data_IF_760844807267
#
_entry.id   IF_760844807267
#
_cell.length_a   1.000
_cell.length_b   1.000
_cell.length_c   1.000
_cell.angle_alpha   90.00
_cell.angle_beta   90.00
_cell.angle_gamma   90.00
#
_symmetry.space_group_name_H-M   'P 1'
#
loop_
_entity.id
_entity.type
_entity.pdbx_description
1 polymer ?
#
# COMPACT_ATOMS: atom_id res chain seq x y z
N UNK A 1 59.65 -40.27 -53.24
CA UNK A 1 60.14 -39.90 -52.13
C UNK A 1 59.08 -38.57 -51.33
N UNK A 2 57.58 -39.07 -50.93
CA UNK A 2 57.48 -38.23 -50.09
C UNK A 2 56.86 -38.94 -48.81
N UNK A 3 57.63 -37.87 -47.66
CA UNK A 3 57.24 -38.23 -45.90
C UNK A 3 56.07 -37.44 -45.83
N UNK A 4 55.33 -38.22 -45.26
CA UNK A 4 54.25 -37.80 -44.21
C UNK A 4 54.23 -37.78 -43.15
N UNK A 5 54.43 -36.69 -42.59
CA UNK A 5 54.49 -36.02 -40.88
C UNK A 5 52.74 -36.15 -40.02
N UNK A 6 52.82 -37.33 -39.25
CA UNK A 6 51.69 -37.19 -39.00
C UNK A 6 50.99 -36.42 -37.49
N UNK A 7 50.14 -35.89 -37.70
CA UNK A 7 49.41 -34.71 -36.96
C UNK A 7 49.13 -35.84 -36.09
N UNK A 8 49.26 -34.90 -34.79
CA UNK A 8 48.92 -35.30 -33.06
C UNK A 8 47.61 -34.65 -32.78
N UNK A 9 46.56 -34.84 -32.79
CA UNK A 9 45.45 -34.29 -32.67
C UNK A 9 45.11 -34.57 -30.82
N UNK A 10 45.57 -33.42 -29.74
CA UNK A 10 45.59 -33.57 -28.44
C UNK A 10 43.91 -33.08 -28.29
N UNK A 11 42.54 -34.32 -28.16
CA UNK A 11 41.67 -34.18 -27.38
C UNK A 11 42.19 -33.31 -25.71
N UNK A 12 41.71 -31.79 -25.43
CA UNK A 12 41.95 -31.51 -24.24
C UNK A 12 39.82 -31.99 -24.16
N UNK A 13 40.35 -32.62 -22.51
CA UNK A 13 39.05 -33.08 -22.14
C UNK A 13 38.62 -32.03 -21.22
N UNK A 14 37.67 -31.16 -21.43
CA UNK A 14 37.14 -30.54 -20.56
C UNK A 14 36.28 -30.64 -19.72
N UNK A 15 37.09 -30.90 -18.36
CA UNK A 15 36.11 -30.94 -16.77
C UNK A 15 35.23 -30.31 -16.56
N UNK A 16 33.93 -30.73 -16.35
CA UNK A 16 32.71 -30.20 -16.23
C UNK A 16 32.31 -29.06 -15.34
N UNK A 17 33.37 -27.89 -15.36
CA UNK A 17 32.64 -26.89 -14.14
C UNK A 17 31.70 -27.14 -13.41
N UNK A 18 31.98 -27.72 -11.84
CA UNK A 18 31.23 -27.57 -11.05
C UNK A 18 30.12 -26.64 -10.68
N UNK A 19 29.47 -26.05 -11.54
CA UNK A 19 28.55 -25.21 -10.88
C UNK A 19 28.12 -24.61 -9.34
N UNK A 20 29.45 -24.22 -8.93
CA UNK A 20 28.83 -23.70 -7.47
C UNK A 20 27.53 -23.21 -7.47
N UNK A 21 26.46 -24.07 -6.63
CA UNK A 21 25.29 -23.09 -6.65
C UNK A 21 25.22 -22.23 -5.90
N UNK A 22 24.94 -20.94 -6.33
CA UNK A 22 25.10 -19.58 -5.88
C UNK A 22 23.80 -19.88 -4.55
N UNK A 23 23.97 -19.25 -3.25
CA UNK A 23 23.17 -19.34 -2.76
C UNK A 23 22.04 -18.75 -2.60
N UNK A 24 20.75 -19.44 -2.65
CA UNK A 24 19.54 -18.90 -3.19
C UNK A 24 18.97 -17.62 -2.63
N UNK A 25 18.60 -16.22 -3.06
CA UNK A 25 18.12 -15.36 -1.85
C UNK A 25 17.31 -15.61 -0.80
N UNK A 26 17.47 -14.97 -0.01
CA UNK A 26 16.16 -15.09 0.90
C UNK A 26 15.16 -14.78 0.49
N UNK A 27 13.93 -15.46 0.50
CA UNK A 27 12.29 -15.11 -0.05
C UNK A 27 11.61 -14.87 1.04
N UNK A 28 11.38 -13.85 2.09
CA UNK A 28 11.13 -13.76 2.85
C UNK A 28 9.12 -14.17 2.96
N UNK A 29 8.49 -14.11 1.79
CA UNK A 29 6.84 -14.52 1.20
C UNK A 29 6.80 -15.19 0.33
N UNK A 30 7.87 -16.16 0.46
CA UNK A 30 8.02 -17.35 -0.52
C UNK A 30 7.99 -17.29 -2.21
N UNK A 31 8.54 -18.16 -3.01
CA UNK A 31 8.47 -17.67 -4.21
C UNK A 31 7.05 -16.91 -4.72
N UNK A 32 7.64 -16.24 -5.97
CA UNK A 32 6.32 -15.88 -6.51
C UNK A 32 5.19 -16.92 -7.07
N UNK A 33 5.11 -18.02 -7.11
CA UNK A 33 4.21 -18.91 -7.48
C UNK A 33 3.35 -18.88 -6.39
N UNK A 34 4.16 -19.21 -5.08
CA UNK A 34 3.25 -19.13 -3.49
C UNK A 34 2.60 -17.90 -3.33
N UNK A 35 3.45 -16.90 -3.32
CA UNK A 35 2.68 -15.31 -3.36
C UNK A 35 1.46 -15.15 -4.20
N UNK A 36 1.58 -15.73 -5.31
CA UNK A 36 0.71 -15.43 -6.62
C UNK A 36 -0.74 -16.33 -5.99
N UNK A 37 -0.25 -17.56 -5.21
CA UNK A 37 -1.56 -18.21 -4.97
C UNK A 37 -2.11 -17.81 -4.09
N UNK A 38 -1.20 -16.86 -2.71
CA UNK A 38 -2.14 -16.36 -1.39
C UNK A 38 -2.75 -14.90 -2.03
N UNK A 39 -2.47 -14.71 -2.59
CA UNK A 39 -2.82 -13.32 -3.42
C UNK A 39 -4.59 -13.64 -4.09
N UNK A 40 -4.03 -15.37 -4.83
CA UNK A 40 -5.63 -15.19 -6.02
C UNK A 40 -6.89 -15.92 -4.83
N UNK A 41 -6.70 -16.57 -3.60
CA UNK A 41 -7.42 -16.85 -2.35
C UNK A 41 -7.67 -15.25 -1.73
N UNK A 42 -6.70 -14.51 -1.32
CA UNK A 42 -7.38 -12.99 -0.89
C UNK A 42 -8.52 -12.26 -1.86
N UNK A 43 -8.37 -12.38 -3.37
CA UNK A 43 -8.96 -11.66 -4.45
C UNK A 43 -10.34 -12.55 -4.33
N UNK A 44 -10.69 -14.03 -4.06
CA UNK A 44 -11.52 -14.45 -4.32
C UNK A 44 -12.52 -14.38 -3.00
N UNK A 45 -11.87 -14.30 -2.00
CA UNK A 45 -12.40 -14.27 -0.77
C UNK A 45 -12.94 -12.74 -0.47
N UNK A 46 -12.50 -11.78 -0.80
CA UNK A 46 -12.69 -10.77 -0.70
C UNK A 46 -13.91 -9.99 -1.56
N UNK A 47 -14.06 -11.03 -3.17
CA UNK A 47 -15.11 -10.86 -3.99
C UNK A 47 -16.08 -11.30 -3.23
N UNK A 48 -16.19 -12.60 -2.74
CA UNK A 48 -17.29 -13.12 -2.17
C UNK A 48 -17.88 -12.74 -1.04
N UNK A 49 -16.85 -12.04 -0.06
CA UNK A 49 -17.67 -12.01 1.09
C UNK A 49 -17.83 -10.07 1.53
N UNK A 50 -16.52 -9.45 0.90
CA UNK A 50 -16.84 -7.71 1.32
C UNK A 50 -17.75 -7.57 0.15
N UNK A 51 -17.86 -7.61 -1.10
CA UNK A 51 -17.84 -7.20 -2.51
C UNK A 51 -19.68 -6.95 -2.15
N UNK A 52 -20.68 -8.29 -2.03
CA UNK A 52 -21.94 -8.43 -1.81
C UNK A 52 -22.62 -7.29 -0.50
N UNK A 53 -21.95 -7.30 0.35
CA UNK A 53 -22.29 -6.98 1.18
C UNK A 53 -22.09 -5.26 0.85
N UNK A 54 -21.07 -4.52 0.63
CA UNK A 54 -20.44 -3.52 -0.05
C UNK A 54 -21.78 -2.54 -0.72
N UNK A 55 -22.05 -3.50 -2.13
CA UNK A 55 -22.82 -3.00 -2.68
C UNK A 55 -24.50 -3.17 -2.23
N UNK A 56 -24.83 -3.79 -1.83
CA UNK A 56 -25.70 -3.56 -1.29
C UNK A 56 -25.77 -2.19 -0.08
N UNK A 57 -24.82 -2.13 0.69
CA UNK A 57 -24.98 -1.03 1.89
C UNK A 57 -24.75 0.25 0.78
N UNK A 58 -24.28 0.53 -0.13
CA UNK A 58 -24.38 1.53 -0.75
C UNK A 58 -25.25 1.29 -1.99
N UNK A 59 -26.37 0.15 -2.20
CA UNK A 59 -27.75 0.26 -2.69
C UNK A 59 -27.34 0.31 -4.29
N UNK A 60 -26.37 -0.17 -4.49
CA UNK A 60 -25.75 -0.38 -6.01
C UNK A 60 -26.01 -2.14 -6.84
N UNK A 61 -26.61 -1.94 -7.56
CA UNK A 61 -27.30 -3.08 -8.50
C UNK A 61 -26.24 -3.82 -9.36
N UNK A 62 -25.89 -2.49 -10.14
CA UNK A 62 -24.49 -3.13 -11.08
C UNK A 62 -23.81 -2.18 -10.94
N UNK A 63 -22.15 -2.60 -10.60
CA UNK A 63 -21.02 -1.93 -10.39
C UNK A 63 -19.74 -1.88 -11.88
N UNK A 64 -19.73 -0.75 -12.81
CA UNK A 64 -19.31 -1.15 -14.37
C UNK A 64 -18.00 -0.34 -13.61
N UNK A 65 -16.81 -1.21 -14.37
CA UNK A 65 -15.13 -0.38 -13.95
C UNK A 65 -14.86 -0.75 -15.60
N UNK A 66 -14.89 0.34 -16.51
CA UNK A 66 -14.16 -0.16 -17.83
C UNK A 66 -12.63 0.70 -17.70
N UNK A 67 -11.50 0.04 -18.05
CA UNK A 67 -10.04 0.66 -17.85
C UNK A 67 -9.22 0.09 -19.01
N UNK A 68 -8.56 0.16 -19.57
CA UNK A 68 -7.71 0.38 -20.62
C UNK A 68 -5.82 0.43 -20.05
N UNK A 69 -5.24 -0.71 -21.15
CA UNK A 69 -4.07 -0.82 -20.71
C UNK A 69 -3.42 0.35 -20.91
N UNK A 70 -2.55 1.19 -19.97
CA UNK A 70 -2.07 1.75 -19.39
C UNK A 70 -2.48 2.90 -18.90
N UNK A 71 -4.08 2.93 -18.55
CA UNK A 71 -5.11 3.74 -17.75
C UNK A 71 -5.96 3.11 -17.19
N UNK A 72 -5.37 2.12 -15.97
CA UNK A 72 -6.06 0.95 -15.07
C UNK A 72 -6.90 2.10 -13.91
N UNK A 73 -7.77 1.77 -13.68
CA UNK A 73 -8.74 2.35 -12.60
C UNK A 73 -7.50 2.18 -11.42
N UNK A 74 -7.47 2.74 -10.41
CA UNK A 74 -7.19 2.31 -9.34
C UNK A 74 -7.76 1.03 -8.08
N UNK A 75 -9.11 0.80 -8.48
CA UNK A 75 -9.42 -0.37 -8.35
C UNK A 75 -8.83 -1.80 -8.58
N UNK A 76 -7.81 -1.31 -9.76
CA UNK A 76 -7.69 -2.95 -10.66
C UNK A 76 -6.93 -3.47 -9.51
N UNK A 77 -5.50 -3.45 -8.45
CA UNK A 77 -5.44 -4.30 -7.81
C UNK A 77 -5.85 -4.99 -6.95
N UNK A 78 -7.38 -4.47 -6.42
CA UNK A 78 -8.58 -5.25 -5.65
C UNK A 78 -9.65 -5.42 -6.28
N UNK A 79 -9.27 -5.57 -7.61
CA UNK A 79 -10.38 -6.58 -8.36
C UNK A 79 -9.81 -7.75 -8.99
N UNK A 80 -8.49 -7.34 -9.46
CA UNK A 80 -7.62 -8.40 -10.15
C UNK A 80 -6.43 -9.44 -10.21
N UNK A 81 -6.70 -10.47 -10.32
CA UNK A 81 -5.79 -11.75 -9.96
C UNK A 81 -4.10 -11.19 -10.45
N UNK A 82 -3.61 -11.94 -9.22
CA UNK A 82 -2.39 -11.39 -9.23
C UNK A 82 -1.17 -11.82 -10.49
N UNK A 83 -1.50 -12.44 -11.02
CA UNK A 83 -1.28 -12.55 -12.51
C UNK A 83 -1.94 -12.24 -13.34
N UNK A 84 -2.60 -10.73 -13.48
CA UNK A 84 -2.98 -9.90 -14.12
C UNK A 84 -2.21 -8.34 -14.19
N UNK A 85 -1.00 -8.22 -14.95
CA UNK A 85 -0.77 -6.94 -14.95
C UNK A 85 -1.07 -5.42 -15.61
N UNK A 86 -1.70 -5.96 -16.40
CA UNK A 86 -2.93 -4.75 -17.14
C UNK A 86 -4.09 -5.22 -17.81
N UNK A 87 -4.59 -4.01 -17.98
CA UNK A 87 -6.12 -4.09 -18.47
C UNK A 87 -6.31 -4.94 -19.66
N UNK A 88 -5.26 -5.12 -20.38
CA UNK A 88 -4.69 -5.48 -21.91
C UNK A 88 -6.10 -4.44 -23.33
N UNK A 89 -5.34 -3.53 -23.43
CA UNK A 89 -6.41 -3.36 -24.60
C UNK A 89 -7.25 -2.03 -23.62
N UNK A 90 -8.42 -2.69 -23.81
CA UNK A 90 -9.61 -2.31 -22.78
C UNK A 90 -10.33 -3.81 -22.21
N UNK A 91 -10.24 -3.97 -20.93
CA UNK A 91 -11.08 -4.62 -20.26
C UNK A 91 -12.54 -3.93 -19.44
N UNK A 92 -13.76 -4.12 -19.58
CA UNK A 92 -14.62 -3.90 -18.63
C UNK A 92 -15.07 -4.60 -17.68
N UNK A 93 -14.94 -4.13 -16.86
CA UNK A 93 -15.61 -5.32 -15.38
C UNK A 93 -16.86 -4.85 -14.73
N UNK A 94 -17.94 -6.00 -14.49
CA UNK A 94 -19.17 -5.77 -14.44
C UNK A 94 -19.31 -6.62 -13.49
N UNK A 95 -19.60 -6.06 -12.44
CA UNK A 95 -20.47 -6.58 -11.03
C UNK A 95 -21.62 -6.56 -10.65
N UNK A 96 -22.83 -7.09 -11.16
CA UNK A 96 -24.13 -7.60 -10.09
C UNK A 96 -24.29 -8.03 -9.73
N UNK A 97 -25.00 -7.55 -8.32
CA UNK A 97 -25.59 -7.84 -7.77
C UNK A 97 -27.39 -9.03 -7.79
N UNK A 98 -26.95 -10.51 -7.99
CA UNK A 98 -28.30 -10.93 -8.17
C UNK A 98 -29.29 -11.08 -7.61
N UNK A 99 -29.52 -10.36 -6.27
CA UNK A 99 -30.47 -10.15 -5.30
C UNK A 99 -30.85 -9.20 -6.54
N UNK A 100 -30.87 -7.56 -7.15
CA UNK A 100 -31.87 -7.17 -7.81
C UNK A 100 -32.39 -7.47 -9.54
N UNK A 101 -31.64 -9.03 -9.21
CA UNK A 101 -32.90 -9.30 -10.43
C UNK A 101 -34.32 -9.16 -10.64
N UNK A 102 -34.87 -8.38 -11.63
CA UNK A 102 -36.43 -8.43 -11.74
C UNK A 102 -36.51 -6.70 -11.01
N UNK A 103 -35.71 -5.67 -11.00
CA UNK A 103 -35.44 -4.48 -10.80
C UNK A 103 -36.34 -4.26 -8.92
N UNK A 104 -35.89 -5.30 -7.81
CA UNK A 104 -36.24 -4.41 -6.70
C UNK A 104 -34.70 -4.50 -5.69
N UNK A 105 -35.00 -4.02 -4.81
CA UNK A 105 -34.30 -3.58 -4.26
C UNK A 105 -33.76 -4.87 -3.48
N UNK A 106 -32.20 -5.09 -3.39
CA UNK A 106 -31.83 -6.27 -2.32
C UNK A 106 -31.92 -6.56 -1.18
N UNK A 107 -32.83 -6.99 -0.68
CA UNK A 107 -32.73 -7.58 0.35
C UNK A 107 -31.64 -7.28 1.43
N UNK A 108 -31.25 -6.83 2.32
CA UNK A 108 -29.86 -6.99 3.23
C UNK A 108 -29.22 -8.43 3.32
N UNK A 109 -30.66 -9.49 3.58
CA UNK A 109 -30.83 -11.15 3.70
C UNK A 109 -30.66 -12.00 2.38
N UNK A 110 -30.77 -11.47 1.58
CA UNK A 110 -30.24 -12.38 0.01
C UNK A 110 -28.76 -12.81 -0.12
N UNK A 111 -28.65 -13.91 -0.23
CA UNK A 111 -27.73 -14.98 -0.04
C UNK A 111 -27.01 -15.41 -1.90
N UNK A 112 -27.81 -14.52 -2.94
CA UNK A 112 -27.70 -14.85 -4.32
C UNK A 112 -26.42 -13.99 -4.16
N UNK A 113 -25.49 -14.69 -4.75
CA UNK A 113 -24.03 -13.61 -4.77
C UNK A 113 -23.93 -13.00 -6.29
N UNK A 114 -22.64 -12.07 -6.28
CA UNK A 114 -22.29 -11.02 -7.16
C UNK A 114 -21.91 -12.05 -8.65
N UNK A 115 -22.42 -11.49 -9.94
CA UNK A 115 -22.03 -12.08 -11.12
C UNK A 115 -21.06 -11.05 -11.16
N UNK A 116 -19.81 -11.44 -11.78
CA UNK A 116 -18.72 -11.00 -12.08
C UNK A 116 -18.30 -11.48 -13.83
N UNK A 117 -18.11 -10.31 -14.81
CA UNK A 117 -17.49 -10.10 -16.21
C UNK A 117 -16.96 -9.49 -16.28
N UNK A 118 -15.67 -9.98 -16.99
CA UNK A 118 -14.58 -9.63 -17.77
C UNK A 118 -14.70 -9.70 -19.37
N UNK A 119 -15.57 -8.19 -19.89
CA UNK A 119 -15.72 -7.81 -20.93
C UNK A 119 -14.27 -7.73 -21.96
N UNK A 120 -13.68 -8.36 -22.79
CA UNK A 120 -12.72 -8.22 -23.43
C UNK A 120 -11.29 -8.93 -22.45
N UNK A 121 -11.40 -9.49 -21.28
CA UNK A 121 -10.40 -9.54 -20.33
C UNK A 121 -10.83 -11.62 -20.41
N UNK A 122 -10.17 -11.77 -19.22
CA UNK A 122 -9.90 -13.35 -19.34
C UNK A 122 -10.64 -13.64 -18.53
N UNK A 123 -10.46 -15.02 -17.48
CA UNK A 123 -11.10 -15.59 -16.06
C UNK A 123 -10.22 -15.28 -14.96
N UNK A 124 -9.24 -15.09 -15.21
CA UNK A 124 -8.52 -14.37 -14.23
C UNK A 124 -8.41 -15.91 -13.09
N UNK A 125 -8.41 -17.01 -13.53
CA UNK A 125 -8.77 -18.04 -12.62
C UNK A 125 -10.03 -18.45 -11.85
N UNK A 126 -10.85 -17.87 -12.64
CA UNK A 126 -12.19 -18.40 -12.57
C UNK A 126 -13.07 -17.56 -11.70
N UNK A 127 -12.08 -16.10 -11.41
CA UNK A 127 -13.00 -15.18 -10.32
C UNK A 127 -13.59 -14.36 -11.70
N UNK A 128 -14.02 -14.27 -13.04
CA UNK A 128 -15.09 -13.74 -13.64
C UNK A 128 -15.42 -14.70 -14.99
N UNK A 129 -16.40 -14.40 -15.36
CA UNK A 129 -17.03 -15.12 -16.12
C UNK A 129 -15.99 -14.15 -17.92
N UNK A 130 -14.82 -15.19 -18.61
CA UNK A 130 -14.63 -13.67 -19.80
C UNK A 130 -15.73 -14.17 -20.61
N UNK A 131 -15.74 -13.15 -21.03
CA UNK A 131 -16.31 -12.60 -22.75
C UNK A 131 -15.68 -11.79 -23.24
N UNK A 132 -14.25 -13.02 -24.36
CA UNK A 132 -13.48 -12.47 -25.36
C UNK A 132 -13.79 -12.79 -26.22
N UNK A 133 -15.15 -12.61 -26.83
CA UNK A 133 -15.21 -12.57 -28.39
C UNK A 133 -16.83 -12.52 -28.57
N UNK A 134 -17.16 -11.95 -29.69
CA UNK A 134 -18.29 -11.64 -29.88
C UNK A 134 -18.30 -13.23 -31.22
N UNK A 135 -19.54 -13.76 -31.40
CA UNK A 135 -19.48 -14.43 -32.99
C UNK A 135 -19.52 -12.96 -33.85
N UNK A 136 -18.42 -13.17 -34.20
CA UNK A 136 -17.90 -12.31 -35.20
C UNK A 136 -19.12 -11.82 -36.59
N UNK A 137 -19.76 -10.84 -36.52
CA UNK A 137 -20.32 -10.63 -37.35
C UNK A 137 -20.38 -10.04 -38.79
N UNK A 138 -18.96 -10.14 -38.66
CA UNK A 138 -18.66 -9.75 -39.79
C UNK A 138 -18.08 -10.80 -40.99
N UNK A 139 -18.84 -11.00 -41.99
CA UNK A 139 -18.61 -12.26 -42.82
C UNK A 139 -17.30 -12.04 -43.99
N UNK A 140 -16.15 -10.61 -43.85
CA UNK A 140 -15.42 -10.33 -44.55
C UNK A 140 -14.23 -11.23 -43.67
N UNK A 141 -14.04 -11.31 -42.38
CA UNK A 141 -12.76 -11.69 -42.09
C UNK A 141 -12.57 -13.55 -41.96
N UNK A 142 -13.55 -14.30 -42.33
CA UNK A 142 -14.21 -16.03 -42.15
C UNK A 142 -14.38 -16.13 -40.45
N UNK A 143 -14.55 -17.40 -40.14
CA UNK A 143 -14.79 -17.68 -39.06
C UNK A 143 -14.30 -17.46 -37.87
N UNK A 144 -13.12 -16.81 -38.28
CA UNK A 144 -12.11 -16.35 -36.93
C UNK A 144 -13.03 -15.61 -35.90
N UNK A 145 -12.85 -16.13 -34.88
CA UNK A 145 -13.29 -15.37 -33.16
C UNK A 145 -12.70 -13.85 -33.13
N UNK A 146 -12.91 -13.22 -33.62
CA UNK A 146 -12.24 -11.66 -33.25
C UNK A 146 -12.25 -11.64 -31.77
N UNK A 147 -11.38 -10.99 -31.48
CA UNK A 147 -11.07 -10.89 -29.65
C UNK A 147 -12.02 -9.28 -29.66
N UNK A 148 -12.83 -9.62 -28.82
CA UNK A 148 -13.38 -8.54 -28.51
C UNK A 148 -13.06 -7.16 -27.91
N UNK A 149 -12.78 -6.01 -28.57
CA UNK A 149 -12.23 -4.87 -28.19
C UNK A 149 -13.06 -3.63 -29.05
N UNK A 150 -12.86 -2.45 -28.62
CA UNK A 150 -13.21 -1.26 -29.30
C UNK A 150 -14.55 -0.98 -29.14
N UNK A 151 -15.45 -0.85 -30.12
CA UNK A 151 -17.00 -0.29 -29.97
C UNK A 151 -17.71 -1.36 -29.56
N UNK A 152 -17.39 -3.18 -29.71
CA UNK A 152 -17.90 -4.19 -29.62
C UNK A 152 -17.97 -4.43 -28.24
N UNK A 153 -17.28 -3.58 -27.44
CA UNK A 153 -17.11 -4.12 -25.96
C UNK A 153 -18.44 -3.06 -25.27
N UNK A 154 -18.54 -1.97 -25.58
CA UNK A 154 -19.71 -1.20 -25.36
C UNK A 154 -21.09 -1.95 -25.92
N UNK A 155 -21.30 -2.52 -26.80
CA UNK A 155 -22.49 -3.25 -27.35
C UNK A 155 -23.02 -4.61 -27.26
N UNK A 156 -21.13 -4.88 -26.48
CA UNK A 156 -21.39 -6.34 -25.31
C UNK A 156 -21.86 -5.78 -23.52
N UNK A 157 -21.60 -4.49 -23.19
CA UNK A 157 -22.21 -4.08 -22.15
C UNK A 157 -23.50 -3.35 -22.22
N UNK A 158 -24.04 -2.86 -23.38
CA UNK A 158 -25.41 -2.74 -23.66
C UNK A 158 -25.69 -3.84 -23.11
N UNK A 159 -25.94 -5.22 -23.85
CA UNK A 159 -26.33 -6.40 -23.98
C UNK A 159 -26.56 -6.80 -22.31
N UNK A 160 -25.52 -6.65 -21.74
CA UNK A 160 -25.65 -7.22 -20.33
C UNK A 160 -26.24 -6.66 -19.74
N UNK A 161 -26.53 -4.70 -19.50
CA UNK A 161 -27.39 -3.91 -19.25
C UNK A 161 -28.46 -3.90 -18.85
N UNK A 162 -28.72 -4.64 -20.64
CA UNK A 162 -30.46 -4.59 -21.21
C UNK A 162 -31.11 -6.01 -20.27
N UNK A 163 -30.08 -6.87 -20.17
CA UNK A 163 -30.88 -8.26 -20.10
C UNK A 163 -30.77 -8.19 -18.11
N UNK A 164 -30.12 -7.32 -18.06
CA UNK A 164 -30.00 -7.55 -16.32
C UNK A 164 -30.99 -6.58 -15.87
N UNK A 165 -31.24 -5.48 -16.34
CA UNK A 165 -32.24 -4.13 -16.06
C UNK A 165 -31.45 -3.27 -14.81
N UNK A 166 -30.44 -3.28 -14.13
CA UNK A 166 -30.06 -2.62 -12.67
C UNK A 166 -31.10 -1.44 -12.65
N UNK A 167 -31.00 -1.30 -11.70
CA UNK A 167 -31.70 0.69 -11.10
C UNK A 167 -30.81 1.62 -11.06
N UNK A 168 -29.48 1.00 -10.27
CA UNK A 168 -28.64 1.89 -9.98
C UNK A 168 -26.97 1.30 -10.85
N UNK A 169 -26.69 2.07 -11.52
CA UNK A 169 -25.25 1.73 -12.26
C UNK A 169 -24.24 2.67 -11.72
N UNK A 170 -23.14 1.83 -10.10
CA UNK A 170 -22.24 2.54 -10.23
C UNK A 170 -21.07 2.43 -11.28
N UNK A 171 -20.38 4.07 -11.16
CA UNK A 171 -19.24 3.81 -11.78
C UNK A 171 -17.98 4.93 -11.18
N UNK A 172 -17.04 4.83 -11.41
CA UNK A 172 -15.77 5.13 -10.53
C UNK A 172 -15.52 6.64 -11.44
N UNK A 173 -15.95 7.42 -10.52
CA UNK A 173 -15.91 8.69 -10.63
C UNK A 173 -16.31 10.01 -8.94
N UNK A 174 -15.54 10.48 -8.91
CA UNK A 174 -15.16 11.21 -8.05
C UNK A 174 -14.47 12.94 -7.91
N UNK A 175 -14.92 13.80 -6.83
CA UNK A 175 -14.13 14.76 -6.70
C UNK A 175 -13.42 14.95 -5.40
N UNK A 176 -13.59 13.79 -4.93
CA UNK A 176 -12.78 13.66 -3.36
C UNK A 176 -11.20 12.70 -3.35
N UNK A 177 -11.88 11.38 -4.05
CA UNK A 177 -10.93 10.20 -4.17
C UNK A 177 -10.34 10.08 -5.07
N UNK A 178 -9.28 10.00 -5.30
CA UNK A 178 -8.26 9.88 -6.35
C UNK A 178 -8.56 7.95 -6.81
N UNK A 179 -9.04 7.63 -5.59
CA UNK A 179 -9.14 5.92 -5.24
C UNK A 179 -10.00 5.37 -6.21
N UNK A 180 -10.89 6.22 -6.32
CA UNK A 180 -12.19 6.10 -6.69
C UNK A 180 -12.71 7.16 -8.05
N UNK A 181 -12.04 7.43 -8.76
CA UNK A 181 -11.85 8.55 -9.60
C UNK A 181 -11.50 7.99 -11.30
N UNK A 182 -10.90 6.60 -11.28
CA UNK A 182 -10.66 5.91 -12.39
C UNK A 182 -11.10 5.98 -13.78
N UNK A 183 -12.31 6.31 -13.84
CA UNK A 183 -13.15 6.74 -15.23
C UNK A 183 -13.10 7.57 -16.17
N UNK A 184 -11.93 7.21 -17.04
CA UNK A 184 -11.51 8.80 -17.35
C UNK A 184 -12.67 9.15 -19.06
N UNK A 185 -12.64 10.44 -18.88
CA UNK A 185 -13.81 11.42 -19.52
C UNK A 185 -13.95 10.25 -21.13
N UNK A 186 -12.58 10.14 -21.30
CA UNK A 186 -12.84 9.23 -22.56
C UNK A 186 -13.96 8.18 -22.98
N UNK A 187 -13.43 7.32 -21.60
CA UNK A 187 -14.02 6.07 -21.54
C UNK A 187 -15.80 6.48 -21.31
N UNK A 188 -16.01 7.25 -20.46
CA UNK A 188 -17.47 7.83 -20.27
C UNK A 188 -17.92 8.51 -20.97
N UNK A 189 -17.75 9.19 -22.10
CA UNK A 189 -18.35 9.42 -23.23
C UNK A 189 -18.67 8.25 -24.12
N UNK A 190 -17.37 7.24 -24.58
CA UNK A 190 -17.42 6.20 -25.02
C UNK A 190 -18.82 5.44 -24.67
N UNK A 191 -18.74 4.77 -23.31
CA UNK A 191 -19.68 4.21 -22.66
C UNK A 191 -21.52 5.04 -22.67
N UNK A 192 -21.46 6.51 -22.42
CA UNK A 192 -22.52 7.18 -22.41
C UNK A 192 -23.21 6.97 -24.12
N UNK A 193 -22.23 7.31 -25.30
CA UNK A 193 -22.83 7.24 -26.56
C UNK A 193 -23.43 6.05 -27.13
N UNK A 194 -22.44 4.77 -26.19
CA UNK A 194 -22.91 3.57 -26.60
C UNK A 194 -24.57 3.11 -26.18
N UNK A 195 -24.18 3.03 -24.80
CA UNK A 195 -25.80 3.19 -24.05
C UNK A 195 -26.71 3.84 -24.13
N UNK A 196 -26.41 5.34 -24.21
CA UNK A 196 -27.62 6.22 -24.53
C UNK A 196 -29.24 6.07 -23.13
N UNK A 197 -30.11 6.74 -23.52
CA UNK A 197 -31.00 7.12 -22.36
C UNK A 197 -31.63 5.48 -22.44
N UNK A 198 -32.35 4.58 -21.44
CA UNK A 198 -32.45 5.45 -19.54
C UNK A 198 -31.11 5.03 -19.32
N UNK A 199 -29.99 4.69 -19.78
CA UNK A 199 -29.26 3.67 -18.61
C UNK A 199 -28.51 4.90 -18.19
N UNK A 200 -27.75 5.93 -19.61
CA UNK A 200 -26.94 6.88 -18.50
C UNK A 200 -27.79 8.05 -17.65
N UNK A 201 -29.08 8.15 -16.75
CA UNK A 201 -29.98 8.66 -15.93
C UNK A 201 -29.76 7.78 -15.06
N UNK A 202 -29.46 6.35 -15.16
CA UNK A 202 -29.22 5.32 -13.84
C UNK A 202 -27.34 5.38 -13.09
N UNK A 203 -26.67 6.10 -13.59
CA UNK A 203 -25.02 6.40 -13.50
C UNK A 203 -25.68 6.84 -12.02
N UNK A 204 -24.49 6.49 -11.30
CA UNK A 204 -23.73 6.77 -10.28
C UNK A 204 -22.23 6.84 -9.59
N UNK A 205 -21.94 7.47 -8.60
CA UNK A 205 -20.39 7.25 -8.46
C UNK A 205 -20.65 6.29 -7.41
N UNK A 206 -19.32 5.51 -7.87
CA UNK A 206 -19.07 3.95 -7.02
C UNK A 206 -18.40 4.76 -5.51
N UNK A 207 -18.29 6.07 -5.26
CA UNK A 207 -17.08 6.52 -4.02
C UNK A 207 -17.29 5.69 -3.34
N UNK A 208 -17.64 5.73 -2.67
CA UNK A 208 -18.10 4.76 -1.42
C UNK A 208 -17.72 3.71 -1.21
N UNK A 209 -18.52 2.53 -2.72
CA UNK A 209 -18.21 0.89 -2.40
C UNK A 209 -16.69 0.85 -3.11
N UNK A 210 -16.23 1.62 -3.92
CA UNK A 210 -14.34 1.48 -4.46
C UNK A 210 -13.58 1.69 -3.04
N UNK A 211 -13.90 2.66 -2.13
CA UNK A 211 -12.99 3.28 -1.37
C UNK A 211 -13.04 2.04 -0.51
N UNK A 212 -14.12 1.82 0.16
CA UNK A 212 -14.44 0.44 1.08
C UNK A 212 -13.64 -0.84 0.97
N UNK A 213 -14.52 -0.87 -0.58
CA UNK A 213 -13.46 -2.94 -0.76
C UNK A 213 -11.64 -2.12 -0.73
N UNK A 214 -10.80 -1.39 -1.40
CA UNK A 214 -9.61 -1.04 -1.38
C UNK A 214 -9.46 -1.32 0.46
N UNK A 215 -10.13 -0.33 1.14
CA UNK A 215 -9.71 -0.13 2.73
C UNK A 215 -10.04 -1.70 3.60
N UNK A 216 -10.65 -2.22 3.17
CA UNK A 216 -11.25 -3.72 4.24
C UNK A 216 -10.35 -4.66 3.76
N UNK A 217 -9.99 -5.72 5.46
CA UNK A 217 -8.76 -6.47 4.83
C UNK A 217 -9.42 -7.67 5.42
N UNK A 218 -8.44 -8.79 5.26
CA UNK A 218 -9.17 -10.18 5.68
C UNK A 218 -8.14 -10.26 6.84
N UNK A 219 -8.76 -10.74 7.86
CA UNK A 219 -8.01 -11.20 8.76
C UNK A 219 -6.49 -12.13 8.28
N UNK A 220 -6.63 -13.22 7.15
CA UNK A 220 -5.38 -13.56 6.77
C UNK A 220 -4.38 -12.76 5.85
N UNK A 221 -4.74 -11.42 5.56
CA UNK A 221 -4.02 -9.96 4.75
C UNK A 221 -3.27 -9.59 6.17
N UNK A 222 -3.73 -9.61 7.67
CA UNK A 222 -2.84 -9.04 8.66
C UNK A 222 -1.76 -9.81 9.49
N UNK A 223 -2.16 -11.68 8.86
CA UNK A 223 -1.35 -11.80 8.87
C UNK A 223 0.10 -11.95 8.69
N UNK A 224 -0.26 -12.05 7.17
CA UNK A 224 0.85 -11.38 6.55
C UNK A 224 1.59 -10.05 6.76
N UNK A 225 1.01 -9.37 7.33
CA UNK A 225 1.00 -7.74 6.89
C UNK A 225 2.09 -8.02 8.38
N UNK A 226 1.39 -8.25 9.30
CA UNK A 226 2.74 -8.77 10.28
C UNK A 226 4.01 -8.79 9.75
N UNK A 227 4.44 -9.89 9.03
CA UNK A 227 5.51 -10.64 8.88
C UNK A 227 6.17 -9.09 7.59
N UNK A 228 5.33 -8.47 7.27
CA UNK A 228 6.04 -7.45 6.69
C UNK A 228 6.64 -6.58 7.49
N UNK A 229 6.41 -6.03 8.60
CA UNK A 229 6.58 -4.92 9.90
C UNK A 229 7.62 -5.79 10.35
N UNK A 230 7.18 -7.21 10.50
CA UNK A 230 8.71 -7.73 11.42
C UNK A 230 10.06 -8.03 10.42
N UNK A 231 9.83 -7.73 9.13
CA UNK A 231 10.77 -7.67 8.18
C UNK A 231 11.32 -6.11 7.86
N UNK A 232 10.68 -5.27 8.45
CA UNK A 232 11.00 -3.98 8.39
C UNK A 232 12.04 -3.50 9.32
N UNK A 233 11.46 -3.92 10.40
CA UNK A 233 11.98 -3.42 12.00
C UNK A 233 13.32 -4.11 11.70
N UNK A 234 13.48 -5.32 11.43
CA UNK A 234 14.74 -5.70 11.21
C UNK A 234 15.91 -5.20 10.37
N UNK A 235 15.25 -4.77 9.41
CA UNK A 235 16.14 -4.05 8.70
C UNK A 235 16.35 -2.58 9.00
N UNK A 236 15.32 -2.49 9.36
CA UNK A 236 15.75 -0.82 10.31
C UNK A 236 16.70 -0.86 11.70
N UNK A 237 17.15 -2.17 12.08
CA UNK A 237 17.90 -2.44 13.47
C UNK A 237 19.16 -2.57 12.59
N UNK A 238 19.39 -3.33 11.77
CA UNK A 238 20.61 -3.31 10.84
C UNK A 238 20.81 -2.01 10.41
N UNK A 239 20.16 -1.40 9.41
CA UNK A 239 20.51 0.08 8.92
C UNK A 239 21.20 1.12 10.55
N UNK A 240 20.26 1.01 11.61
CA UNK A 240 20.79 1.90 12.39
C UNK A 240 21.73 0.71 13.17
N UNK A 241 22.75 0.25 12.58
CA UNK A 241 23.68 -0.24 13.25
C UNK A 241 25.00 0.14 13.02
N UNK A 242 26.02 -0.71 13.54
CA UNK A 242 27.51 -0.41 12.63
C UNK A 242 28.21 -1.35 11.71
N UNK A 243 26.89 -1.89 11.29
CA UNK A 243 27.12 -3.15 9.90
C UNK A 243 26.97 -2.00 9.09
N UNK A 244 26.04 -0.75 8.90
CA UNK A 244 25.83 0.29 7.74
C UNK A 244 27.01 1.29 8.40
N UNK A 245 26.59 1.87 9.84
CA UNK A 245 26.59 3.20 10.00
C UNK A 245 28.25 3.25 10.81
N UNK A 246 29.26 4.05 10.22
CA UNK A 246 30.76 4.31 10.55
C UNK A 246 30.63 6.02 10.72
N UNK A 247 30.40 6.04 12.01
CA UNK A 247 30.47 7.36 12.58
C UNK A 247 31.65 8.60 12.22
N UNK A 248 31.69 9.68 11.58
CA UNK A 248 32.58 10.29 11.06
C UNK A 248 32.87 9.90 9.19
N UNK A 249 31.91 8.94 8.57
CA UNK A 249 32.11 8.49 7.48
C UNK A 249 30.57 8.71 6.93
N UNK A 250 29.82 7.93 7.43
CA UNK A 250 28.70 7.29 6.78
C UNK A 250 27.78 8.31 6.88
N UNK A 251 26.86 8.84 5.78
CA UNK A 251 25.72 9.87 5.26
C UNK A 251 24.26 9.54 5.60
N UNK A 252 23.22 10.35 5.28
CA UNK A 252 21.95 9.83 5.44
C UNK A 252 21.35 8.99 3.96
N UNK A 253 22.07 9.38 2.91
CA UNK A 253 22.35 8.83 1.66
C UNK A 253 22.90 7.45 1.20
N UNK A 254 23.72 7.26 2.37
CA UNK A 254 24.17 5.95 2.43
C UNK A 254 23.18 4.45 3.03
N UNK A 255 22.76 5.02 3.97
CA UNK A 255 21.27 4.85 4.26
C UNK A 255 20.76 4.38 3.50
N UNK A 256 19.85 5.45 2.92
CA UNK A 256 18.62 4.79 1.56
C UNK A 256 18.98 3.97 0.71
N UNK A 257 20.16 3.97 0.25
CA UNK A 257 20.59 3.40 -0.87
C UNK A 257 21.10 1.77 -0.33
N UNK A 258 21.48 1.57 0.71
CA UNK A 258 21.70 0.51 1.16
C UNK A 258 20.36 0.01 1.64
N UNK A 259 18.82 0.91 2.19
CA UNK A 259 17.59 0.21 2.46
C UNK A 259 17.12 -0.32 1.11
N UNK A 260 17.23 0.53 0.20
CA UNK A 260 16.66 0.43 -1.19
C UNK A 260 17.72 -0.98 -2.24
N UNK A 261 18.75 -1.27 -1.78
CA UNK A 261 19.76 -2.34 -2.04
C UNK A 261 19.27 -3.76 -1.06
N UNK A 262 18.96 -3.49 0.05
CA UNK A 262 18.29 -4.66 0.78
C UNK A 262 16.69 -5.05 0.17
N UNK A 263 16.08 -4.24 0.27
CA UNK A 263 14.80 -4.80 -0.23
C UNK A 263 14.81 -5.57 -1.44
N UNK A 264 15.60 -4.76 -3.02
CA UNK A 264 15.68 -5.26 -4.63
C UNK A 264 16.44 -6.64 -4.07
N UNK A 265 17.49 -6.53 -2.88
CA UNK A 265 18.23 -8.48 -2.96
C UNK A 265 17.16 -9.27 -2.47
N UNK A 266 16.23 -8.83 -1.68
CA UNK A 266 14.97 -10.00 -0.95
C UNK A 266 13.93 -9.71 -2.19
N UNK A 267 13.99 -9.45 -3.29
CA UNK A 267 13.11 -9.86 -4.65
C UNK A 267 11.54 -8.85 -4.06
N UNK A 268 11.41 -7.86 -3.05
CA UNK A 268 10.49 -7.22 -2.82
C UNK A 268 10.75 -5.44 -3.77
N UNK A 269 9.63 -4.86 -3.43
CA UNK A 269 9.64 -3.44 -3.56
C UNK A 269 9.42 -2.58 -2.53
N UNK A 270 9.79 -1.14 -2.88
CA UNK A 270 9.21 0.12 -1.83
C UNK A 270 8.53 0.77 -2.79
N UNK A 271 7.19 1.55 -2.09
CA UNK A 271 6.74 2.20 -2.61
C UNK A 271 6.45 3.91 -2.92
N UNK A 272 7.90 4.63 -2.55
CA UNK A 272 7.94 6.00 -1.98
C UNK A 272 9.80 5.73 -1.98
N UNK A 273 10.54 7.30 -2.22
CA UNK A 273 11.76 6.77 -1.58
C UNK A 273 12.22 7.18 -0.37
N UNK A 274 12.82 6.47 0.44
CA UNK A 274 13.56 6.28 1.44
C UNK A 274 14.30 7.96 2.34
N UNK A 275 13.54 8.32 3.16
CA UNK A 275 14.32 9.00 3.96
C UNK A 275 15.16 8.69 5.34
N UNK A 276 16.41 9.47 5.73
CA UNK A 276 17.04 9.62 6.74
C UNK A 276 17.35 11.11 7.10
N UNK A 277 16.89 11.43 8.41
CA UNK A 277 17.45 12.77 8.71
C UNK A 277 18.18 12.57 10.06
N UNK A 278 18.78 13.44 10.57
CA UNK A 278 19.60 13.93 11.79
C UNK A 278 19.69 15.09 12.21
N UNK A 279 19.60 15.09 13.28
CA UNK A 279 19.28 16.21 14.90
C UNK A 279 20.67 16.03 15.23
N UNK A 280 21.79 17.59 15.97
CA UNK A 280 22.78 17.33 16.41
C UNK A 280 22.64 18.52 17.29
N UNK A 281 23.17 18.33 18.34
CA UNK A 281 23.29 19.38 19.65
C UNK A 281 23.95 20.32 19.45
N UNK A 282 23.17 21.47 19.30
CA UNK A 282 24.47 22.93 19.05
C UNK A 282 24.12 23.59 17.70
N UNK A 283 23.23 22.61 17.08
CA UNK A 283 23.77 22.57 15.20
C UNK A 283 22.02 22.80 14.88
N UNK A 284 21.25 23.40 14.02
CA UNK A 284 20.31 23.85 13.34
C UNK A 284 20.09 22.80 11.92
N UNK A 285 18.93 22.15 11.58
CA UNK A 285 18.79 21.55 10.10
C UNK A 285 19.24 22.61 9.39
N UNK A 286 19.15 24.05 9.21
CA UNK A 286 19.65 25.10 8.00
C UNK A 286 21.54 24.66 8.11
N UNK A 287 22.30 24.73 9.08
CA UNK A 287 23.62 24.56 9.50
C UNK A 287 23.83 22.98 9.08
N UNK A 288 23.60 22.14 9.56
CA UNK A 288 23.61 20.52 9.05
C UNK A 288 23.67 20.46 7.61
N UNK A 289 22.85 21.09 6.86
CA UNK A 289 22.17 20.72 5.43
C UNK A 289 21.32 19.00 5.30
N UNK A 290 21.63 18.89 3.88
CA UNK A 290 20.78 17.72 3.83
C UNK A 290 21.05 16.82 3.79
N UNK A 291 22.67 16.57 4.17
CA UNK A 291 23.18 15.11 3.64
C UNK A 291 24.65 14.99 4.67
N UNK A 292 24.16 15.27 6.10
CA UNK A 292 25.45 15.48 6.74
C UNK A 292 26.45 13.88 7.32
N UNK A 293 27.55 14.53 6.99
CA UNK A 293 28.31 13.23 7.73
C UNK A 293 27.52 13.13 9.19
N UNK A 294 27.33 11.62 9.49
CA UNK A 294 26.45 10.96 11.09
C UNK A 294 27.91 10.77 12.01
N UNK A 295 27.37 11.84 13.20
CA UNK A 295 28.30 11.40 14.27
C UNK A 295 28.46 11.24 15.57
N UNK A 296 29.36 11.03 16.33
CA UNK A 296 29.08 10.63 17.51
C UNK A 296 28.01 12.03 18.51
N UNK A 297 26.78 11.48 19.10
CA UNK A 297 25.50 12.12 19.79
C UNK A 297 24.81 12.75 18.71
N UNK A 298 24.59 12.19 17.37
CA UNK A 298 23.38 12.56 16.43
C UNK A 298 22.35 11.46 16.68
N UNK A 299 21.05 12.26 16.58
CA UNK A 299 19.85 11.67 16.43
C UNK A 299 19.56 11.28 15.44
N UNK A 300 19.22 10.19 14.83
CA UNK A 300 18.89 9.76 13.22
C UNK A 300 17.24 9.63 13.33
N UNK A 301 16.54 9.84 12.64
CA UNK A 301 15.46 9.25 11.71
C UNK A 301 15.46 8.65 10.59
N UNK A 302 14.33 7.86 10.51
CA UNK A 302 14.28 7.00 9.20
C UNK A 302 12.66 6.84 9.06
N UNK A 303 12.30 7.22 7.80
CA UNK A 303 11.06 7.13 6.91
C UNK A 303 11.22 5.88 6.04
N UNK A 304 10.68 4.96 6.07
CA UNK A 304 10.94 3.77 5.06
C UNK A 304 9.72 2.56 5.07
N UNK A 305 9.72 2.29 4.04
CA UNK A 305 8.60 1.28 3.37
C UNK A 305 8.86 0.24 2.68
N UNK A 306 8.06 -0.54 2.77
CA UNK A 306 8.19 -2.20 1.61
C UNK A 306 6.96 -2.56 0.84
N UNK A 307 7.00 -2.99 0.09
CA UNK A 307 5.63 -3.55 -1.33
C UNK A 307 6.16 -5.02 -1.20
N UNK A 308 5.09 -5.59 -0.85
CA UNK A 308 4.99 -7.37 -1.01
C UNK A 308 3.93 -7.71 -1.18
N UNK A 309 3.65 -8.81 -1.62
CA UNK A 309 2.01 -9.38 -2.04
C UNK A 309 1.26 -7.81 -2.12
N UNK A 310 1.50 -7.32 -3.04
CA UNK A 310 0.58 -6.00 -3.40
C UNK A 310 0.08 -5.06 -1.92
N UNK A 311 0.81 -4.96 -1.01
CA UNK A 311 1.03 -4.57 0.04
C UNK A 311 1.70 -3.78 0.97
N UNK A 312 1.83 -2.46 0.91
CA UNK A 312 2.64 -1.96 1.93
C UNK A 312 2.07 -1.50 2.70
N UNK A 313 4.16 -1.21 3.70
CA UNK A 313 3.99 -0.52 4.85
C UNK A 313 4.82 0.82 4.70
N UNK A 314 4.37 1.54 6.17
CA UNK A 314 5.03 2.81 6.31
C UNK A 314 5.63 2.39 7.63
N UNK A 315 6.51 3.01 8.35
CA UNK A 315 7.63 3.01 9.12
C UNK A 315 8.88 4.35 9.64
N UNK A 316 8.12 4.85 10.68
CA UNK A 316 9.41 5.91 10.98
C UNK A 316 9.90 5.75 12.44
N UNK A 317 11.36 5.31 12.27
CA UNK A 317 11.84 5.05 13.84
C UNK A 317 13.03 5.97 14.31
N UNK A 318 13.22 6.16 15.11
CA UNK A 318 14.57 6.93 15.30
C UNK A 318 15.83 6.34 16.16
N UNK A 319 17.18 6.88 16.03
CA UNK A 319 18.02 5.83 16.49
C UNK A 319 19.00 7.38 17.24
N UNK A 320 19.99 6.77 17.85
CA UNK A 320 20.92 7.46 18.72
C UNK A 320 22.29 7.05 18.21
N UNK A 321 23.26 8.35 18.14
CA UNK A 321 24.87 7.60 18.05
C UNK A 321 25.39 7.69 18.73
N UNK A 322 25.89 6.69 19.86
CA UNK A 322 26.43 6.90 20.72
C UNK A 322 27.77 7.45 21.05
N UNK A 323 28.21 8.35 21.81
CA UNK A 323 29.15 8.93 21.99
C UNK A 323 30.50 7.97 22.79
N UNK A 324 31.30 8.26 23.13
CA UNK A 324 32.78 7.45 23.71
C UNK A 324 31.71 7.29 25.13
N UNK A 325 31.67 5.83 25.80
CA UNK A 325 31.58 5.46 27.25
C UNK A 325 29.72 5.64 27.29
N UNK A 326 29.27 6.30 26.43
CA UNK A 326 27.91 6.07 26.66
C UNK A 326 27.54 5.06 26.32
N UNK A 327 26.37 4.44 27.12
CA UNK A 327 25.35 3.21 27.07
C UNK A 327 24.12 3.12 26.62
N UNK A 328 23.64 4.66 26.62
CA UNK A 328 22.21 4.96 26.69
C UNK A 328 21.83 6.69 25.64
N UNK A 329 21.07 6.89 24.99
CA UNK A 329 20.76 8.11 24.60
C UNK A 329 20.48 9.33 26.11
N UNK A 330 20.92 10.53 25.90
CA UNK A 330 20.58 11.45 27.49
C UNK A 330 19.15 11.08 27.33
N UNK A 331 18.78 11.13 28.95
CA UNK A 331 17.51 11.45 29.56
C UNK A 331 16.22 11.99 28.80
N UNK A 332 17.20 13.45 28.28
CA UNK A 332 16.09 14.35 27.76
C UNK A 332 15.36 13.66 26.07
N UNK A 333 16.17 13.17 25.77
CA UNK A 333 15.92 12.62 24.07
C UNK A 333 15.18 11.48 24.94
N UNK A 334 15.24 10.81 25.81
CA UNK A 334 14.13 9.42 26.13
C UNK A 334 12.93 10.14 26.60
N UNK A 335 12.95 10.83 26.96
CA UNK A 335 12.04 11.70 27.57
C UNK A 335 10.81 12.29 26.38
N UNK A 336 11.91 13.06 25.42
CA UNK A 336 10.77 13.52 23.92
C UNK A 336 10.53 11.94 23.44
N UNK A 337 11.34 10.95 23.41
CA UNK A 337 10.24 9.65 22.74
C UNK A 337 8.93 9.44 23.37
N UNK A 338 9.54 9.40 24.57
CA UNK A 338 7.63 9.22 25.17
C UNK A 338 6.82 9.94 25.31
N UNK A 339 6.76 10.98 25.16
CA UNK A 339 6.38 12.02 24.48
C UNK A 339 5.38 12.14 23.25
N UNK A 340 6.53 11.55 22.47
CA UNK A 340 5.90 11.60 21.05
C UNK A 340 4.91 9.59 21.06
N UNK A 341 5.13 9.27 21.83
CA UNK A 341 4.54 7.78 21.87
C UNK A 341 3.42 8.04 22.97
N UNK A 342 3.23 9.12 23.60
CA UNK A 342 1.97 9.46 24.51
C UNK A 342 0.77 10.08 23.23
N UNK A 343 1.33 10.92 22.29
CA UNK A 343 0.58 11.19 20.98
C UNK A 343 -0.06 9.77 20.25
N UNK A 344 0.78 8.90 20.03
CA UNK A 344 0.48 7.41 19.30
C UNK A 344 -0.64 6.85 20.12
N UNK A 345 -0.39 6.79 21.48
CA UNK A 345 -1.88 6.17 22.50
C UNK A 345 -2.79 7.19 22.19
N UNK A 346 -2.77 8.39 22.04
CA UNK A 346 -4.20 9.33 22.00
C UNK A 346 -4.67 9.23 21.00
N UNK A 347 -3.89 9.07 19.80
CA UNK A 347 -4.54 8.59 18.31
C UNK A 347 -4.98 7.70 18.19
N UNK A 348 -4.36 6.35 18.87
CA UNK A 348 -4.84 4.65 19.02
C UNK A 348 -6.19 4.86 19.54
N UNK A 349 -6.08 5.63 20.86
CA UNK A 349 -7.56 5.62 21.60
C UNK A 349 -8.48 6.51 20.86
N UNK A 350 -8.47 7.71 19.79
CA UNK A 350 -9.58 7.96 19.66
C UNK A 350 -10.08 7.49 18.03
N UNK A 351 -9.19 6.23 17.66
CA UNK A 351 -8.97 5.74 16.62
C UNK A 351 -10.57 5.23 16.42
N UNK A 352 -11.42 4.76 16.06
CA UNK A 352 -12.87 3.76 16.58
C UNK A 352 -13.71 4.20 14.96
N UNK A 353 -14.59 2.80 14.64
CA UNK A 353 -15.14 2.83 13.73
C UNK A 353 -16.76 3.53 14.07
N UNK A 354 -17.05 4.27 12.71
CA UNK A 354 -18.16 5.07 12.59
C UNK A 354 -17.62 6.68 12.69
N UNK A 355 -16.70 6.90 13.48
CA UNK A 355 -15.76 8.58 13.58
C UNK A 355 -14.81 8.60 12.39
N UNK A 356 -15.27 9.69 12.17
CA UNK A 356 -14.41 10.45 10.38
C UNK A 356 -13.60 10.63 10.83
N UNK A 357 -12.08 10.98 10.47
CA UNK A 357 -10.58 11.66 10.35
C UNK A 357 -10.78 12.72 11.07
N UNK A 358 -11.90 13.69 10.77
CA UNK A 358 -12.00 15.18 11.15
C UNK A 358 -11.97 14.73 12.77
N UNK A 359 -12.80 14.26 13.10
CA UNK A 359 -13.68 13.95 14.45
C UNK A 359 -12.24 13.41 15.37
N UNK A 360 -11.73 12.59 14.56
CA UNK A 360 -11.05 11.94 15.32
C UNK A 360 -9.63 12.74 15.59
N UNK A 361 -8.85 13.64 14.74
CA UNK A 361 -8.28 15.06 14.47
C UNK A 361 -8.51 16.24 15.61
N UNK A 362 -9.67 16.26 15.82
CA UNK A 362 -9.91 17.46 16.50
C UNK A 362 -9.89 16.65 17.72
N UNK A 363 -10.74 15.35 18.25
CA UNK A 363 -10.01 14.80 19.65
C UNK A 363 -8.97 14.52 20.38
N UNK A 364 -7.87 13.95 19.21
CA UNK A 364 -6.42 14.02 19.31
C UNK A 364 -5.71 15.29 20.04
N UNK A 365 -5.93 16.46 19.23
CA UNK A 365 -5.86 17.74 18.94
C UNK A 365 -6.26 18.66 20.53
N UNK A 366 -7.34 18.24 21.32
CA UNK A 366 -7.73 18.64 22.51
C UNK A 366 -6.87 18.06 23.06
N UNK A 367 -6.87 16.54 23.39
CA UNK A 367 -6.04 15.59 24.29
C UNK A 367 -4.63 16.26 23.85
N UNK A 368 -4.11 16.68 23.31
CA UNK A 368 -2.43 17.24 22.93
C UNK A 368 -2.21 18.25 23.81
N UNK A 369 -2.75 19.54 23.16
CA UNK A 369 -3.23 20.73 23.69
C UNK A 369 -3.24 20.38 25.48
N UNK A 370 -4.16 19.57 26.75
CA UNK A 370 -4.66 19.44 27.41
C UNK A 370 -3.10 19.02 27.82
N UNK A 371 -2.45 17.83 27.35
CA UNK A 371 -1.17 17.05 28.24
C UNK A 371 0.10 18.17 27.89
N UNK A 372 -0.21 19.54 26.91
CA UNK A 372 0.90 20.55 26.65
C UNK A 372 2.21 19.75 25.29
N UNK A 373 1.18 18.51 24.47
CA UNK A 373 2.39 18.16 23.36
C UNK A 373 2.22 18.78 22.40
N UNK A 374 3.33 19.63 21.76
CA UNK A 374 3.81 20.87 20.81
C UNK A 374 4.04 19.14 19.44
N UNK A 375 3.19 19.09 19.31
CA UNK A 375 3.01 17.71 17.77
C UNK A 375 2.03 18.58 16.74
N UNK A 376 2.27 17.86 16.05
CA UNK A 376 1.52 17.46 14.82
C UNK A 376 0.96 15.79 14.11
N UNK A 377 0.30 15.79 13.42
CA UNK A 377 -0.10 14.42 13.00
C UNK A 377 -0.63 14.32 11.45
N UNK A 378 -0.55 13.17 10.68
CA UNK A 378 -0.70 12.95 9.50
C UNK A 378 -0.57 11.26 9.37
N UNK A 379 -2.15 11.17 10.17
CA UNK A 379 -2.50 9.77 10.21
C UNK A 379 -3.46 9.58 8.65
N UNK A 380 -3.15 7.80 8.01
CA UNK A 380 -3.63 7.88 6.76
C UNK A 380 -3.98 6.42 7.15
N UNK A 381 -5.04 5.95 6.16
CA UNK A 381 -4.92 4.13 5.83
C UNK A 381 -4.07 3.87 4.89
N UNK A 382 -3.45 2.47 5.51
CA UNK A 382 -2.64 1.73 4.35
C UNK A 382 -2.91 1.03 3.96
N UNK A 383 -1.95 -0.06 2.93
CA UNK A 383 -2.60 -1.32 2.63
C UNK A 383 -2.41 -1.68 1.13
N UNK A 384 -3.22 -1.47 0.05
CA UNK A 384 -3.27 -1.73 -1.23
C UNK A 384 -2.19 -0.60 -2.16
N UNK A 385 -2.33 0.81 -1.17
CA UNK A 385 -1.69 1.80 -1.56
C UNK A 385 -1.12 2.10 -0.15
N UNK A 386 0.17 2.71 -0.54
CA UNK A 386 0.69 3.57 0.75
C UNK A 386 0.12 4.78 1.51
N UNK A 387 -0.08 5.65 1.08
CA UNK A 387 -1.25 6.44 1.70
C UNK A 387 -2.43 6.00 1.14
N UNK A 388 -2.79 5.24 1.97
CA UNK A 388 -4.46 3.77 1.44
C UNK A 388 -6.20 5.24 1.26
N UNK A 389 -6.48 4.38 1.04
CA UNK A 389 -7.77 4.46 0.80
C UNK A 389 -8.69 4.66 1.74
N UNK A 390 -9.68 5.94 2.06
CA UNK A 390 -10.01 5.82 3.45
C UNK A 390 -9.68 7.19 3.90
N UNK A 391 -10.46 7.46 5.71
CA UNK A 391 -10.30 8.83 6.55
C UNK A 391 -8.86 9.65 6.30
N UNK A 392 -8.67 10.32 6.36
CA UNK A 392 -7.54 11.21 6.89
C UNK A 392 -7.34 12.11 7.96
N UNK A 393 -6.13 11.74 8.96
CA UNK A 393 -6.63 11.94 10.24
C UNK A 393 -5.13 13.19 10.38
N UNK A 394 -5.75 13.96 9.95
CA UNK A 394 -4.86 16.03 9.48
C UNK A 394 -3.74 15.72 8.28
N UNK A 395 -3.14 16.43 8.08
CA UNK A 395 -2.42 16.65 6.70
C UNK A 395 -0.54 17.65 7.99
N UNK A 396 0.11 17.66 7.85
CA UNK A 396 1.24 18.31 7.97
C UNK A 396 0.86 19.50 7.53
N UNK A 397 0.40 20.35 6.97
CA UNK A 397 -0.74 21.66 6.89
C UNK A 397 -2.11 21.67 7.15
N UNK A 398 -2.71 20.68 7.39
CA UNK A 398 -4.30 20.72 7.71
C UNK A 398 -4.58 20.17 9.28
N UNK A 399 -4.03 20.88 10.25
CA UNK A 399 -4.08 20.41 11.72
C UNK A 399 -5.45 20.84 12.38
N UNK A 400 -6.16 21.32 11.38
CA UNK A 400 -7.80 21.69 11.73
C UNK A 400 -8.80 21.13 11.26
N UNK A 401 -8.54 20.20 10.26
CA UNK A 401 -9.57 19.45 9.48
C UNK A 401 -9.15 18.97 7.98
N UNK A 402 -9.33 17.80 7.25
CA UNK A 402 -8.98 17.96 6.29
C UNK A 402 -10.31 17.61 5.15
N UNK A 403 -10.36 18.66 4.72
CA UNK A 403 -11.87 19.16 3.93
C UNK A 403 -12.02 17.76 2.79
N UNK A 404 -13.04 16.73 3.02
CA UNK A 404 -13.77 15.96 2.24
C UNK A 404 -12.66 14.63 2.13
N UNK A 405 -11.64 14.55 2.30
CA UNK A 405 -10.89 13.03 2.59
C UNK A 405 -11.00 12.97 4.37
N UNK A 406 -10.66 13.76 5.15
CA UNK A 406 -11.17 13.68 6.19
C UNK A 406 -12.39 13.42 6.85
N UNK A 407 -13.65 13.43 5.90
CA UNK A 407 -14.62 13.48 6.55
C UNK A 407 -15.54 11.90 6.26
N UNK A 408 -14.33 11.29 5.67
CA UNK A 408 -14.57 9.63 5.63
C UNK A 408 -14.40 9.18 7.15
N UNK A 409 -15.54 7.86 7.18
CA UNK A 409 -15.52 7.60 8.43
C UNK A 409 -14.16 6.19 8.35
N UNK A 410 -13.59 6.18 9.91
CA UNK A 410 -13.18 5.00 9.68
C UNK A 410 -14.05 3.31 9.77
N UNK A 411 -13.71 2.57 9.39
CA UNK A 411 -14.96 1.02 9.21
C UNK A 411 -13.68 0.04 10.03
N UNK A 412 -14.82 -0.85 10.51
CA UNK A 412 -13.36 -2.10 10.60
C UNK A 412 -13.08 -2.67 10.04
N UNK A 413 -11.90 -3.41 10.14
CA UNK A 413 -11.42 -3.95 9.86
C UNK A 413 -9.98 -3.38 8.18
N UNK A 414 -10.13 -1.87 8.96
CA UNK A 414 -8.93 -1.26 7.91
C UNK A 414 -7.49 -1.32 9.00
N UNK A 415 -6.59 -0.86 7.98
CA UNK A 415 -5.32 -0.77 8.63
C UNK A 415 -4.83 1.13 8.28
N UNK A 416 -4.25 1.40 9.25
CA UNK A 416 -3.69 3.26 9.23
C UNK A 416 -2.31 2.80 9.49
N UNK A 417 -1.57 3.68 9.30
CA UNK A 417 -0.15 4.23 9.59
C UNK A 417 -0.52 4.94 10.45
N UNK A 418 0.10 5.49 11.91
CA UNK A 418 -0.02 5.97 13.34
C UNK A 418 1.14 7.17 12.42
N UNK A 419 1.25 7.79 12.09
CA UNK A 419 2.45 9.20 11.77
C UNK A 419 1.92 10.45 12.45
N UNK A 420 2.84 10.71 13.12
CA UNK A 420 2.94 12.25 13.74
C UNK A 420 4.31 12.24 14.47
N UNK A 421 4.68 13.48 14.81
CA UNK A 421 5.77 14.44 15.40
C UNK A 421 5.49 14.46 16.72
N UNK A 422 6.08 14.89 17.94
CA UNK A 422 5.92 15.84 18.60
C UNK A 422 7.59 16.57 18.85
N UNK A 423 7.66 17.51 19.44
CA UNK A 423 8.57 18.41 19.48
C UNK A 423 8.94 19.00 20.82
N UNK A 424 9.93 18.65 21.50
CA UNK A 424 10.64 18.71 22.79
C UNK A 424 11.55 19.19 23.21
N UNK A 425 11.71 19.86 24.32
CA UNK A 425 13.29 20.53 24.72
C UNK A 425 13.97 19.73 25.47
N UNK A 426 15.53 19.55 24.99
CA UNK A 426 16.46 18.31 25.44
C UNK A 426 17.62 19.45 26.84
N UNK A 427 16.99 19.32 27.40
CA UNK A 427 17.57 19.91 28.79
C UNK A 427 19.19 19.55 28.58
N UNK A 428 19.74 17.74 28.27
CA UNK A 428 21.75 17.88 27.70
C UNK A 428 21.48 18.82 26.73
N UNK A 429 21.22 19.45 25.52
CA UNK A 429 21.06 19.81 24.33
C UNK A 429 21.28 21.57 24.67
N UNK A 430 21.42 21.92 25.76
CA UNK A 430 20.76 23.49 26.35
C UNK A 430 19.78 23.84 25.92
N UNK A 431 18.37 22.84 26.03
CA UNK A 431 17.08 22.92 25.69
C UNK A 431 17.08 22.87 24.35
N UNK A 432 17.48 22.86 23.28
CA UNK A 432 17.68 22.90 21.61
C UNK A 432 16.03 22.31 21.65
N UNK A 433 15.08 22.50 21.35
CA UNK A 433 13.77 21.52 20.50
C UNK A 433 14.17 20.36 19.46
N UNK A 434 13.46 19.74 19.85
CA UNK A 434 14.20 18.05 19.18
C UNK A 434 13.35 17.73 19.21
N UNK A 435 13.23 17.10 17.26
CA UNK A 435 11.39 16.91 17.03
C UNK A 435 11.95 14.81 16.62
N UNK A 436 10.69 14.47 17.33
CA UNK A 436 10.56 13.06 17.50
C UNK A 436 9.68 12.77 16.38
N UNK A 437 9.73 12.09 15.22
CA UNK A 437 9.04 11.61 14.30
C UNK A 437 8.58 10.09 14.51
N UNK A 438 7.36 9.95 14.56
CA UNK A 438 7.26 8.08 14.76
C UNK A 438 6.08 7.55 13.78
N UNK A 439 6.12 6.69 12.92
CA UNK A 439 5.01 6.01 12.03
C UNK A 439 4.95 4.44 12.83
N UNK A 440 3.94 3.92 12.87
CA UNK A 440 3.92 2.49 13.04
C UNK A 440 2.55 2.57 12.86
N UNK A 441 2.22 1.29 12.13
CA UNK A 441 1.21 0.38 11.60
C UNK A 441 0.27 -0.32 12.19
N UNK A 442 -0.89 -0.11 11.92
CA UNK A 442 -1.93 -0.23 13.35
C UNK A 442 -3.29 -1.17 12.59
N UNK A 443 -3.79 -1.89 12.80
CA UNK A 443 -5.20 -2.41 12.74
C UNK A 443 -5.95 -2.07 13.31
N UNK A 444 -7.24 -1.38 12.99
CA UNK A 444 -8.56 -1.65 13.46
C UNK A 444 -9.52 -2.72 13.18
N UNK A 445 -9.84 -3.67 13.97
CA UNK A 445 -10.53 -5.06 14.05
C UNK A 445 -11.91 -5.18 14.08
N UNK A 446 -12.10 -5.98 13.34
CA UNK A 446 -13.87 -6.12 13.37
C UNK A 446 -14.72 -5.94 14.42
N UNK A 447 -13.86 -6.50 15.64
CA UNK A 447 -14.54 -5.53 16.97
C UNK A 447 -14.79 -4.20 17.61
N UNK A 448 -14.07 -3.47 16.45
CA UNK A 448 -13.64 -1.89 16.24
C UNK A 448 -12.53 -1.90 17.18
N UNK A 449 -11.04 -2.50 17.77
CA UNK A 449 -10.35 -2.22 18.56
C UNK A 449 -8.87 -2.14 17.65
N UNK A 450 -8.67 -0.73 18.00
CA UNK A 450 -7.04 -0.99 17.54
C UNK A 450 -5.89 -1.52 17.99
N UNK A 451 -5.26 -2.24 17.09
CA UNK A 451 -4.53 -3.43 17.41
C UNK A 451 -2.94 -2.63 16.93
N UNK A 452 -2.10 -2.72 17.33
CA UNK A 452 -0.86 -2.27 16.74
C UNK A 452 -0.68 -3.59 15.72
N UNK A 453 0.27 -3.28 14.56
CA UNK A 453 0.42 -4.73 13.61
C UNK A 453 1.63 -5.83 14.00
N UNK A 454 2.61 -4.76 14.29
CA UNK A 454 3.94 -5.55 15.65
C UNK A 454 4.45 -4.95 16.58
N UNK A 455 3.81 -3.68 16.73
CA UNK A 455 4.12 -3.15 17.98
C UNK A 455 4.85 -1.34 17.58
N UNK A 456 5.22 -1.02 18.63
CA UNK A 456 5.68 0.92 18.43
C UNK A 456 7.15 0.88 18.77
N UNK A 457 7.90 1.50 18.16
CA UNK A 457 8.68 1.90 19.07
C UNK A 457 9.08 2.94 19.96
N UNK A 458 9.17 2.12 21.37
CA UNK A 458 9.40 2.66 22.95
C UNK A 458 10.87 2.90 23.23
N UNK A 459 12.17 2.27 22.22
CA UNK A 459 13.78 3.10 22.49
C UNK A 459 14.20 3.45 21.55
N UNK A 460 15.07 3.91 21.62
CA UNK A 460 15.88 4.53 20.22
C UNK A 460 17.19 3.24 19.89
N UNK A 461 17.09 3.20 18.83
CA UNK A 461 17.90 1.90 18.18
C UNK A 461 19.30 2.80 18.51
N UNK A 462 20.42 2.10 18.93
CA UNK A 462 21.96 2.17 18.94
C UNK A 462 22.55 2.23 18.19
N UNK A 463 23.44 3.17 17.59
CA UNK A 463 24.31 2.92 16.80
C UNK A 463 25.92 2.89 17.71
N UNK A 464 25.86 1.72 18.09
CA UNK A 464 27.02 1.35 18.67
C UNK A 464 28.88 2.05 17.62
N UNK A 465 30.04 3.08 18.26
CA UNK A 465 30.89 2.48 17.62
C UNK A 465 31.64 0.94 17.39
N UNK A 466 32.12 0.91 16.35
CA UNK A 466 32.62 -0.48 16.18
C UNK A 466 34.00 -0.54 17.41
N UNK A 467 34.08 -1.22 17.79
CA UNK A 467 35.23 -1.71 19.05
C UNK A 467 37.00 -1.62 18.04
N UNK A 468 37.47 -0.35 18.66
CA UNK A 468 38.90 -0.24 17.91
C UNK A 468 39.95 -1.35 18.55
N UNK A 469 40.26 -1.98 17.24
CA UNK A 469 40.94 -3.21 17.52
C UNK A 469 42.09 -2.60 18.84
N UNK A 470 41.85 -4.02 19.32
CA UNK A 470 42.73 -3.95 21.11
C UNK A 470 44.21 -3.82 20.41
N UNK A 471 44.84 -2.63 20.21
CA UNK A 471 46.57 -2.60 20.08
C UNK A 471 47.28 -3.53 20.63
#
# INVERSE_FOLDING_TARGET
>A
MRLALPFAVAALAAAPALAQSRPQPARPFGTMQEQAKVQQQWLVKRLDTFLPALMRKHRVDMWVVPMREYNEDPVFNAITAPTTFAARRRTIYVFWDKCAAGGAEPAPTCDKGIERLALGGNSQGGVFTAVSSMKAVNAAVGARQAELWGDEQWQALKQVIVERNPRVIAINTSRTFAFTDGLSSGELAGMSDALGSPWTQRFRPAEGLALELIASRLPEETAYYKKHQQLVWSLIERMFSSEVITPGKTRPSDLVWWWRQQVADLGIGTWFQPSVDVQRAGVTDKQLGDDPVIMPGDVLWCDVGITALRLNTDTQHNAYVLKDGETAPPAGLQAALKRANRLQDILFEETRPGRSGNEILAAVRAKMTAEGLDGTMYSHPIGLHGHGAGPLIGLWDYQDGVPGRGDAAVIPNMWFSSELQVTSPVPEWGNQPVRIRQEEDFSVGADGKPQWVQGRQEKFWLVRPKAKPKA
#
